data_IF_947664431215
#
_entry.id   IF_947664431215
#
_cell.length_a   1.000
_cell.length_b   1.000
_cell.length_c   1.000
_cell.angle_alpha   90.00
_cell.angle_beta   90.00
_cell.angle_gamma   90.00
#
_symmetry.space_group_name_H-M   'P 1'
#
loop_
_entity.id
_entity.type
_entity.pdbx_description
1 polymer ?
#
# COMPACT_ATOMS: atom_id res chain seq x y z
N UNK A 1 -20.06 -17.70 -8.32
CA UNK A 1 -18.97 -17.95 -7.94
C UNK A 1 -18.63 -19.67 -7.70
N UNK A 2 -18.12 -20.42 -8.15
CA UNK A 2 -18.00 -21.95 -7.93
C UNK A 2 -17.19 -22.43 -6.58
N UNK A 3 -17.41 -22.41 -5.69
CA UNK A 3 -16.77 -22.90 -4.40
C UNK A 3 -15.19 -23.23 -4.73
N UNK A 4 -14.07 -23.19 -4.20
CA UNK A 4 -12.98 -23.71 -4.55
C UNK A 4 -12.26 -24.50 -2.99
N UNK A 5 -11.68 -25.62 -3.24
CA UNK A 5 -10.71 -26.62 -2.63
C UNK A 5 -9.63 -26.84 -2.61
N UNK A 6 -8.84 -25.62 -2.02
CA UNK A 6 -7.36 -26.19 -1.88
C UNK A 6 -7.14 -27.06 -1.30
N UNK A 7 -6.04 -27.78 -1.78
CA UNK A 7 -5.60 -29.47 -1.12
C UNK A 7 -4.34 -29.23 -1.20
N UNK A 8 -3.43 -30.03 -0.05
CA UNK A 8 -2.25 -30.47 0.01
C UNK A 8 -0.94 -28.80 -0.33
N UNK A 9 -1.54 -27.93 0.34
CA UNK A 9 -0.91 -26.64 0.68
C UNK A 9 -0.08 -26.59 2.14
N UNK A 10 0.56 -25.59 1.80
CA UNK A 10 1.31 -25.12 2.71
C UNK A 10 0.88 -24.20 3.24
N UNK A 11 0.12 -23.68 4.63
CA UNK A 11 -0.76 -21.98 4.67
C UNK A 11 0.26 -21.55 5.82
N UNK A 12 0.41 -20.30 5.40
CA UNK A 12 0.71 -19.45 5.88
C UNK A 12 -0.80 -18.89 6.43
N UNK A 13 -1.12 -18.14 7.34
CA UNK A 13 -2.54 -18.11 8.53
C UNK A 13 -2.20 -16.67 8.33
N UNK A 14 -1.13 -15.85 8.63
CA UNK A 14 -1.30 -14.17 8.75
C UNK A 14 -1.05 -14.63 10.64
N UNK A 15 -1.08 -15.58 11.41
CA UNK A 15 -1.00 -15.41 12.29
C UNK A 15 0.26 -15.44 13.29
N UNK A 16 1.47 -15.26 12.10
CA UNK A 16 2.84 -15.27 12.74
C UNK A 16 3.43 -16.49 13.43
N UNK A 17 2.61 -17.82 13.49
CA UNK A 17 3.03 -18.47 13.40
C UNK A 17 3.43 -19.36 12.67
N UNK A 18 4.49 -20.30 12.86
CA UNK A 18 5.16 -21.34 11.49
C UNK A 18 4.34 -22.05 10.04
N UNK A 19 4.05 -21.97 9.22
CA UNK A 19 3.31 -22.58 8.36
C UNK A 19 3.04 -24.00 8.53
N UNK A 20 1.83 -24.13 7.93
CA UNK A 20 1.57 -25.70 8.69
C UNK A 20 0.96 -25.89 6.92
N UNK A 21 1.12 -27.76 6.73
CA UNK A 21 0.49 -28.37 5.64
C UNK A 21 -1.37 -28.46 5.99
N UNK A 22 -1.95 -28.17 4.76
CA UNK A 22 -3.27 -28.00 5.62
C UNK A 22 -4.22 -27.97 4.11
N UNK A 23 -5.55 -27.38 4.26
CA UNK A 23 -6.85 -27.61 3.17
C UNK A 23 -7.40 -26.61 3.43
N UNK A 24 -7.82 -25.55 2.26
CA UNK A 24 -8.92 -24.35 2.61
C UNK A 24 -9.88 -24.50 1.48
N UNK A 25 -10.87 -24.78 2.13
CA UNK A 25 -12.35 -24.48 1.88
C UNK A 25 -12.99 -22.96 1.52
N UNK A 26 -12.94 -22.30 0.25
CA UNK A 26 -13.67 -21.29 0.02
C UNK A 26 -14.70 -21.35 -0.32
N UNK A 27 -15.86 -20.71 -0.52
CA UNK A 27 -17.53 -20.79 -0.38
C UNK A 27 -17.95 -18.94 -0.86
N UNK A 28 -18.30 -18.80 -2.24
CA UNK A 28 -18.00 -17.49 -2.34
C UNK A 28 -17.05 -16.61 -1.86
N UNK A 29 -17.14 -15.02 -1.61
CA UNK A 29 -16.28 -14.74 -1.27
C UNK A 29 -15.28 -14.69 -0.05
N UNK A 30 -15.55 -16.05 0.93
CA UNK A 30 -15.36 -16.22 2.08
C UNK A 30 -14.55 -17.51 2.33
N UNK A 31 -13.27 -17.32 3.11
CA UNK A 31 -13.05 -18.80 3.69
C UNK A 31 -13.92 -19.28 3.90
N UNK A 32 -14.91 -20.70 4.39
CA UNK A 32 -15.22 -21.26 4.98
C UNK A 32 -14.62 -22.44 5.64
N UNK A 33 -13.49 -22.67 5.81
CA UNK A 33 -12.55 -23.78 6.48
C UNK A 33 -11.67 -23.71 6.29
N UNK A 34 -10.67 -23.73 7.28
CA UNK A 34 -9.65 -24.29 7.19
C UNK A 34 -8.78 -25.51 8.01
N UNK A 35 -8.32 -26.22 7.70
CA UNK A 35 -8.15 -27.92 8.07
C UNK A 35 -6.29 -28.33 8.00
N UNK A 36 -5.86 -27.89 9.32
CA UNK A 36 -4.46 -28.31 9.34
C UNK A 36 -4.45 -30.18 9.14
N UNK A 37 -3.70 -30.28 8.19
CA UNK A 37 -3.58 -32.19 8.24
C UNK A 37 -3.05 -33.04 9.76
N UNK A 38 -3.94 -34.27 9.49
CA UNK A 38 -3.25 -34.99 10.39
C UNK A 38 -4.58 -34.57 11.44
N UNK A 39 -5.82 -34.05 11.69
CA UNK A 39 -6.70 -33.34 12.50
C UNK A 39 -7.78 -34.54 12.55
N UNK A 40 -7.53 -35.23 11.54
CA UNK A 40 -8.82 -35.90 11.49
C UNK A 40 -9.80 -35.69 10.92
N UNK A 41 -10.30 -34.65 10.27
CA UNK A 41 -11.37 -33.83 9.67
C UNK A 41 -10.43 -33.75 8.15
N UNK A 42 -11.18 -34.08 7.29
CA UNK A 42 -10.81 -33.16 5.52
C UNK A 42 -11.94 -32.63 5.96
N UNK A 43 -11.81 -31.50 4.83
CA UNK A 43 -12.58 -30.61 5.04
C UNK A 43 -13.74 -31.17 3.46
N UNK A 44 -14.93 -32.00 3.63
CA UNK A 44 -15.91 -32.66 2.94
C UNK A 44 -16.14 -31.51 1.59
N UNK A 45 -15.73 -32.41 0.36
CA UNK A 45 -15.69 -31.63 -0.84
C UNK A 45 -17.12 -31.16 -0.71
N UNK A 46 -17.63 -29.95 -1.26
CA UNK A 46 -19.12 -30.05 -0.86
C UNK A 46 -19.06 -30.00 -2.45
N UNK A 47 -20.21 -31.03 -3.17
CA UNK A 47 -19.81 -31.38 -4.81
C UNK A 47 -20.63 -30.26 -5.31
N UNK A 48 -19.37 -30.48 -6.27
CA UNK A 48 -18.93 -29.42 -7.48
C UNK A 48 -17.61 -28.16 -7.66
N UNK A 49 -17.19 -28.17 -6.40
CA UNK A 49 -16.13 -27.53 -5.56
C UNK A 49 -15.32 -27.39 -6.89
N UNK A 50 -14.31 -26.67 -7.27
CA UNK A 50 -13.34 -26.74 -8.05
C UNK A 50 -11.82 -26.67 -7.31
N UNK A 51 -11.43 -28.08 -7.30
CA UNK A 51 -10.33 -28.59 -6.31
C UNK A 51 -9.14 -28.41 -7.11
N UNK A 52 -7.83 -27.67 -6.27
CA UNK A 52 -6.95 -27.03 -6.10
C UNK A 52 -5.42 -27.75 -5.49
N UNK A 53 -4.97 -29.40 -6.14
CA UNK A 53 -3.91 -29.50 -5.67
C UNK A 53 -2.73 -29.12 -5.47
N UNK A 54 -2.25 -28.13 -3.98
CA UNK A 54 -1.16 -27.25 -4.26
C UNK A 54 -0.03 -28.26 -4.74
N UNK A 55 0.38 -29.55 -4.36
CA UNK A 55 1.26 -29.98 -4.56
C UNK A 55 2.34 -29.60 -3.77
N UNK A 56 1.91 -28.92 -2.25
CA UNK A 56 2.73 -28.46 -1.31
C UNK A 56 3.64 -27.01 -1.44
N UNK A 57 2.94 -26.69 -2.19
CA UNK A 57 2.84 -25.18 -2.58
C UNK A 57 2.66 -24.13 -1.31
N UNK A 58 3.27 -22.91 -1.52
CA UNK A 58 2.95 -22.09 -0.03
C UNK A 58 1.40 -21.12 -0.58
N UNK A 59 0.77 -21.43 0.09
CA UNK A 59 -0.51 -20.54 0.62
C UNK A 59 -0.86 -19.52 1.30
N UNK A 60 -0.80 -18.53 0.82
CA UNK A 60 -0.60 -17.32 1.79
C UNK A 60 -1.90 -16.21 1.42
N UNK A 61 -2.24 -15.25 2.68
CA UNK A 61 -3.71 -14.18 2.27
C UNK A 61 -2.64 -13.13 1.17
N UNK A 62 -3.56 -12.57 0.27
CA UNK A 62 -3.25 -11.28 -0.58
C UNK A 62 -2.62 -10.48 0.33
N UNK A 63 -1.62 -9.79 -0.25
CA UNK A 63 -0.84 -8.67 0.22
C UNK A 63 -1.65 -7.08 0.01
N UNK A 64 -0.90 -6.69 1.04
CA UNK A 64 -1.56 -5.06 1.41
C UNK A 64 -0.73 -4.12 0.98
N UNK A 65 -0.77 -3.49 0.03
CA UNK A 65 0.27 -1.97 0.13
C UNK A 65 -0.51 -0.58 0.62
N UNK A 66 0.14 -0.34 1.33
CA UNK A 66 -0.17 0.78 2.39
C UNK A 66 -0.02 2.46 1.44
N UNK A 67 0.31 2.49 0.29
CA UNK A 67 1.10 3.90 -0.11
C UNK A 67 1.16 3.55 -1.63
N UNK A 68 0.05 3.74 -2.36
CA UNK A 68 -0.59 3.20 -3.03
C UNK A 68 -0.67 4.56 -4.30
N UNK A 69 -0.26 5.08 -5.15
CA UNK A 69 -0.34 5.96 -6.66
C UNK A 69 -0.71 5.78 -8.08
N UNK A 70 -1.78 5.16 -8.08
CA UNK A 70 -2.45 4.65 -9.24
C UNK A 70 -1.85 5.69 -10.43
N UNK A 71 -1.81 6.64 -10.10
CA UNK A 71 -2.47 8.11 -11.04
C UNK A 71 -0.78 8.42 -11.01
N UNK A 72 0.35 8.05 -10.47
CA UNK A 72 1.69 8.09 -10.89
C UNK A 72 1.74 7.56 -12.13
N UNK A 73 1.65 7.85 -13.46
CA UNK A 73 2.76 7.19 -14.36
C UNK A 73 3.94 7.11 -15.02
N UNK A 74 4.67 6.61 -14.33
CA UNK A 74 5.92 6.54 -14.10
C UNK A 74 6.78 7.48 -14.93
N UNK A 75 6.80 8.79 -14.53
CA UNK A 75 7.14 9.54 -15.23
C UNK A 75 8.52 10.10 -14.06
N UNK A 76 9.31 10.75 -14.79
CA UNK A 76 10.54 11.39 -13.68
C UNK A 76 10.28 12.95 -12.65
N UNK A 77 9.25 13.23 -12.74
CA UNK A 77 8.70 14.64 -12.39
C UNK A 77 7.10 14.63 -12.12
N UNK A 78 6.96 15.42 -10.90
CA UNK A 78 5.57 15.24 -10.45
C UNK A 78 5.11 16.46 -11.81
N UNK A 79 5.79 17.42 -12.04
CA UNK A 79 4.97 17.88 -13.39
C UNK A 79 4.99 17.16 -14.69
N UNK A 80 5.99 16.44 -14.74
CA UNK A 80 5.69 15.58 -16.28
C UNK A 80 4.24 14.61 -15.70
N UNK A 81 4.10 13.99 -14.21
CA UNK A 81 3.23 13.40 -14.29
C UNK A 81 1.46 14.08 -14.66
N UNK A 82 1.68 14.86 -13.94
CA UNK A 82 0.14 16.48 -14.38
C UNK A 82 0.02 16.33 -15.85
N UNK A 83 0.86 16.14 -16.49
CA UNK A 83 0.71 16.28 -17.85
C UNK A 83 -0.67 15.86 -18.70
N UNK A 84 -0.26 14.12 -18.27
CA UNK A 84 -0.89 13.49 -18.88
C UNK A 84 -2.90 14.03 -19.17
N UNK A 85 -3.54 14.16 -20.24
CA UNK A 85 -5.03 14.60 -20.19
C UNK A 85 -5.73 13.35 -19.51
N UNK A 86 -6.76 13.64 -18.37
CA UNK A 86 -7.17 13.02 -17.75
C UNK A 86 -7.85 11.64 -17.91
N UNK A 87 -8.51 11.47 -19.56
CA UNK A 87 -9.03 10.32 -20.06
C UNK A 87 -8.05 9.56 -20.30
N UNK A 88 -6.65 9.99 -20.71
CA UNK A 88 -5.63 9.19 -20.84
C UNK A 88 -4.98 8.40 -19.39
N UNK A 89 -5.25 9.50 -18.12
CA UNK A 89 -5.05 8.80 -17.15
C UNK A 89 -5.16 8.18 -16.80
N UNK A 90 -6.73 7.60 -16.52
CA UNK A 90 -7.90 7.19 -15.91
C UNK A 90 -7.41 5.62 -16.66
N UNK A 91 -7.47 5.60 -18.07
CA UNK A 91 -6.97 4.44 -18.74
C UNK A 91 -5.41 3.87 -18.22
N UNK A 92 -4.49 4.76 -18.04
CA UNK A 92 -3.26 4.16 -16.94
C UNK A 92 -3.36 3.86 -15.80
N UNK A 93 -4.58 4.52 -14.73
CA UNK A 93 -4.73 4.21 -13.60
C UNK A 93 -5.55 2.60 -13.50
N UNK A 94 -5.69 2.88 -14.60
CA UNK A 94 -7.16 1.09 -14.57
C UNK A 94 -5.80 0.07 -15.24
N UNK A 95 -4.90 0.26 -15.62
CA UNK A 95 -3.68 -0.91 -16.12
C UNK A 95 -2.35 -0.76 -15.32
N UNK A 96 -2.70 0.17 -14.38
CA UNK A 96 -1.66 -0.19 -12.87
C UNK A 96 -2.75 -0.97 -11.64
N UNK A 97 -3.80 -0.50 -12.16
CA UNK A 97 -4.69 -1.37 -10.75
C UNK A 97 -4.55 -2.62 -11.39
N UNK A 98 -4.44 -3.20 -12.43
CA UNK A 98 -4.33 -4.90 -12.49
C UNK A 98 -3.26 -5.13 -12.32
N UNK A 99 -2.14 -4.31 -12.69
CA UNK A 99 -1.15 -4.51 -12.65
C UNK A 99 -0.51 -4.78 -10.57
N UNK A 100 -1.05 -3.77 -10.28
CA UNK A 100 -1.12 -4.53 -8.68
C UNK A 100 -1.47 -5.65 -8.22
N UNK A 101 -2.83 -6.14 -8.66
CA UNK A 101 -3.46 -7.40 -8.65
C UNK A 101 -2.77 -8.87 -9.32
N UNK A 102 -1.95 -8.54 -10.47
CA UNK A 102 -0.61 -9.18 -10.90
C UNK A 102 -0.01 -9.91 -10.18
N UNK A 103 0.76 -8.93 -9.21
CA UNK A 103 1.86 -9.00 -8.34
C UNK A 103 1.56 -9.43 -6.84
N UNK A 104 -0.35 -9.66 -6.81
CA UNK A 104 -0.46 -9.93 -5.54
C UNK A 104 -1.08 -9.34 -4.82
N UNK A 105 -1.19 -8.08 -5.05
CA UNK A 105 -1.34 -7.10 -3.96
C UNK A 105 -2.86 -6.96 -4.39
N UNK A 106 -3.70 -7.88 -3.29
CA UNK A 106 -4.96 -7.92 -3.74
C UNK A 106 -5.84 -6.35 -2.63
N UNK A 107 -5.20 -5.60 -2.15
CA UNK A 107 -5.60 -4.90 -1.44
C UNK A 107 -4.61 -3.56 -1.34
N UNK A 108 -5.16 -2.09 -1.70
CA UNK A 108 -4.19 -0.98 -1.61
C UNK A 108 -4.96 0.41 -1.13
N UNK A 109 -4.20 0.75 -0.52
CA UNK A 109 -4.79 2.32 0.00
C UNK A 109 -4.03 3.18 -0.81
N UNK A 110 -4.91 4.25 -1.54
CA UNK A 110 -4.44 5.46 -2.19
C UNK A 110 -3.70 6.15 -0.93
N UNK A 111 -2.44 7.21 -1.46
CA UNK A 111 -1.69 7.83 -0.72
C UNK A 111 -2.28 9.39 -1.25
N UNK A 112 -1.90 8.76 -2.36
CA UNK A 112 -2.37 10.26 -3.52
C UNK A 112 -2.94 10.59 -4.70
N UNK A 113 -4.18 11.15 -5.53
CA UNK A 113 -4.24 11.32 -7.21
C UNK A 113 -3.91 12.25 -7.54
N UNK A 114 -3.15 11.63 -8.85
CA UNK A 114 -2.83 13.25 -9.97
C UNK A 114 -3.86 14.10 -9.79
N UNK A 115 -4.99 13.84 -10.17
CA UNK A 115 -6.13 14.72 -10.49
C UNK A 115 -6.86 14.51 -9.27
N UNK A 116 -8.06 15.20 -9.60
CA UNK A 116 -9.55 15.53 -8.39
C UNK A 116 -10.06 14.37 -8.50
N UNK A 117 -10.00 13.44 -9.05
CA UNK A 117 -11.38 12.39 -8.47
C UNK A 117 -10.99 10.58 -9.87
N UNK A 118 -9.41 11.02 -9.84
CA UNK A 118 -8.91 9.58 -10.51
C UNK A 118 -9.08 8.53 -9.66
N UNK A 119 -8.49 8.33 -8.16
CA UNK A 119 -8.91 7.34 -7.55
C UNK A 119 -10.32 6.91 -7.39
N UNK A 120 -10.95 7.58 -7.20
CA UNK A 120 -12.59 7.72 -6.65
C UNK A 120 -13.17 6.86 -8.10
N UNK A 121 -12.93 7.55 -9.17
CA UNK A 121 -13.43 6.69 -10.30
C UNK A 121 -12.66 5.41 -10.52
N UNK A 122 -11.48 5.10 -10.16
CA UNK A 122 -10.88 3.41 -10.38
C UNK A 122 -11.64 2.48 -9.10
N UNK A 123 -11.40 3.17 -7.82
CA UNK A 123 -11.96 2.64 -6.90
C UNK A 123 -13.87 2.05 -6.99
N UNK A 124 -14.29 3.15 -7.52
CA UNK A 124 -15.53 2.73 -8.17
C UNK A 124 -15.97 1.12 -9.18
N UNK A 125 -15.06 2.04 -10.49
CA UNK A 125 -14.97 0.98 -11.66
C UNK A 125 -14.43 -0.47 -11.23
N UNK A 126 -13.89 -0.75 -10.10
CA UNK A 126 -13.50 -1.85 -9.65
C UNK A 126 -14.44 -2.80 -8.69
N UNK A 127 -14.88 -1.87 -7.99
CA UNK A 127 -16.35 -2.50 -7.16
C UNK A 127 -17.60 -2.52 -8.29
N UNK A 128 -18.12 -1.76 -8.80
CA UNK A 128 -18.72 -2.26 -9.43
C UNK A 128 -18.61 -3.99 -10.92
N UNK A 129 -17.28 -3.79 -10.62
CA UNK A 129 -16.55 -4.67 -11.87
C UNK A 129 -16.45 -4.66 -13.34
N UNK A 130 -16.53 -2.65 -13.65
CA UNK A 130 -15.82 -2.59 -14.59
C UNK A 130 -14.70 -2.69 -15.32
N UNK A 131 -13.82 -2.67 -14.48
CA UNK A 131 -12.79 -2.94 -14.32
C UNK A 131 -11.64 -3.98 -13.55
N UNK A 132 -10.81 -4.41 -13.77
CA UNK A 132 -9.98 -5.41 -12.72
C UNK A 132 -9.11 -4.43 -11.49
N UNK A 133 -8.93 -4.92 -10.57
CA UNK A 133 -8.23 -4.10 -9.56
C UNK A 133 -7.96 -4.67 -8.15
N UNK A 134 -7.23 -4.17 -7.08
CA UNK A 134 -7.57 -4.37 -6.09
C UNK A 134 -8.34 -4.08 -5.18
N UNK A 135 -8.77 -4.47 -3.88
CA UNK A 135 -9.62 -3.67 -3.07
C UNK A 135 -9.20 -2.29 -3.04
N UNK A 136 -9.42 -1.62 -3.15
CA UNK A 136 -8.80 0.21 -3.22
C UNK A 136 -9.81 1.21 -1.97
N UNK A 137 -8.75 2.03 -1.08
CA UNK A 137 -9.41 3.05 -0.53
C UNK A 137 -9.03 4.22 -1.63
N UNK A 138 -9.31 5.29 -2.14
CA UNK A 138 -9.81 6.15 -2.82
C UNK A 138 -8.62 7.56 -1.99
N UNK A 139 -7.97 7.71 -2.22
CA UNK A 139 -7.32 8.74 -1.96
C UNK A 139 -7.66 10.62 -2.73
N UNK A 140 -7.83 11.94 -1.61
CA UNK A 140 -7.49 13.04 -2.24
C UNK A 140 -6.44 13.00 -3.38
N UNK A 141 -6.04 14.63 -3.88
CA UNK A 141 -4.88 14.89 -4.04
C UNK A 141 -3.87 15.23 -2.99
N UNK A 142 -2.81 15.69 -3.30
CA UNK A 142 -1.94 16.41 -2.51
C UNK A 142 -2.59 17.49 -1.92
N UNK A 143 -3.12 17.80 -0.46
CA UNK A 143 -3.35 19.14 0.00
C UNK A 143 -2.07 19.53 0.34
N UNK A 144 -1.51 20.79 -0.09
CA UNK A 144 -0.26 21.68 0.17
C UNK A 144 -0.46 23.19 0.03
N UNK A 145 0.66 23.92 0.45
CA UNK A 145 0.52 25.37 0.18
C UNK A 145 1.24 25.79 -0.94
N UNK A 146 1.03 27.01 -1.16
CA UNK A 146 1.95 27.43 -2.26
C UNK A 146 3.39 27.65 -2.52
N UNK A 147 3.88 26.98 -3.13
CA UNK A 147 5.29 26.65 -3.15
C UNK A 147 5.97 25.17 -2.11
N UNK A 148 4.59 24.31 -1.70
CA UNK A 148 5.36 23.26 -1.36
C UNK A 148 4.72 22.48 -1.88
N UNK A 149 5.32 21.03 -1.53
CA UNK A 149 5.38 19.68 -1.90
C UNK A 149 4.08 19.68 -2.72
N UNK A 150 3.57 19.48 -4.43
CA UNK A 150 2.79 18.95 -4.75
C UNK A 150 2.47 20.65 -5.61
N UNK A 151 2.82 21.45 -5.28
CA UNK A 151 2.58 22.45 -6.39
C UNK A 151 4.19 22.88 -6.85
N UNK A 152 3.23 22.63 -8.75
CA UNK A 152 4.42 22.00 -9.42
C UNK A 152 4.42 23.01 -10.58
N UNK A 153 3.39 24.31 -10.20
CA UNK A 153 3.06 25.10 -11.33
C UNK A 153 4.41 26.69 -10.99
N UNK A 154 4.89 26.79 -11.92
CA UNK A 154 5.50 28.00 -11.80
C UNK A 154 5.71 29.14 -11.56
N UNK A 155 5.79 30.12 -10.36
CA UNK A 155 5.04 31.14 -9.94
C UNK A 155 4.53 32.29 -10.83
N UNK A 156 5.12 32.07 -12.08
CA UNK A 156 4.86 33.36 -13.20
C UNK A 156 3.04 32.77 -13.89
N UNK A 157 3.34 31.38 -13.61
CA UNK A 157 1.80 30.81 -14.75
C UNK A 157 0.66 30.56 -13.72
N UNK A 158 -0.31 30.53 -14.37
CA UNK A 158 -1.36 30.59 -13.64
C UNK A 158 -1.80 29.21 -13.00
N UNK A 159 -2.50 28.59 -12.17
CA UNK A 159 -2.77 27.74 -11.46
C UNK A 159 -3.57 27.24 -12.77
N UNK A 160 -3.10 25.57 -13.43
CA UNK A 160 -3.43 24.65 -13.88
C UNK A 160 -5.09 24.35 -13.80
N UNK A 161 -6.51 23.94 -14.27
CA UNK A 161 -7.06 23.47 -13.58
C UNK A 161 -7.52 22.42 -13.06
N UNK A 162 -6.91 21.46 -13.43
CA UNK A 162 -6.24 20.06 -12.96
C UNK A 162 -4.42 19.96 -12.67
N UNK A 163 -4.55 20.92 -11.62
CA UNK A 163 -2.87 21.24 -11.20
C UNK A 163 -2.61 19.18 -9.97
N UNK A 164 -1.56 19.37 -10.06
CA UNK A 164 -0.97 18.34 -9.33
C UNK A 164 -1.81 17.80 -8.06
N UNK A 165 -1.42 19.28 -7.43
CA UNK A 165 -1.88 19.47 -5.67
C UNK A 165 -2.61 20.16 -5.49
N UNK A 166 -3.68 20.23 -4.76
CA UNK A 166 -4.93 20.97 -3.90
C UNK A 166 -3.72 21.82 -3.40
N UNK A 167 -4.00 23.14 -3.79
CA UNK A 167 -3.29 24.18 -3.32
C UNK A 167 -3.98 25.37 -2.68
N UNK A 168 -3.75 25.65 -0.92
CA UNK A 168 -4.76 26.15 -0.23
C UNK A 168 -3.90 26.84 0.63
N UNK A 169 -4.38 28.10 1.23
CA UNK A 169 -3.47 28.93 2.10
C UNK A 169 -4.41 29.55 3.52
N UNK A 170 -4.74 29.25 4.76
CA UNK A 170 -5.05 29.73 5.45
C UNK A 170 -6.14 28.50 6.39
N UNK A 171 -7.25 28.29 7.22
CA UNK A 171 -7.84 27.07 7.51
C UNK A 171 -9.21 27.13 6.96
N UNK A 172 -9.65 28.44 6.73
CA UNK A 172 -11.20 28.27 5.61
C UNK A 172 -10.80 27.99 4.55
N UNK A 173 -9.58 28.09 3.42
CA UNK A 173 -9.12 27.69 2.39
C UNK A 173 -9.06 25.88 2.48
N UNK A 174 -8.77 25.17 3.94
CA UNK A 174 -8.49 23.84 4.04
C UNK A 174 -9.87 23.12 3.98
N UNK A 175 -10.60 23.81 4.99
CA UNK A 175 -12.38 23.60 5.41
C UNK A 175 -12.80 23.29 3.93
N UNK A 176 -12.90 24.52 2.85
CA UNK A 176 -13.42 23.91 1.53
C UNK A 176 -12.94 22.94 0.81
N UNK A 177 -11.12 22.82 0.77
CA UNK A 177 -10.62 22.33 -0.16
C UNK A 177 -11.25 20.49 0.88
N UNK A 178 -11.31 20.27 2.02
CA UNK A 178 -11.46 18.90 2.33
C UNK A 178 -13.15 18.84 2.17
N UNK A 179 -13.98 19.58 2.41
CA UNK A 179 -15.42 19.37 2.11
C UNK A 179 -15.95 19.06 0.03
N UNK A 180 -14.57 19.80 -0.44
CA UNK A 180 -14.70 19.33 -1.76
C UNK A 180 -14.50 17.77 -1.86
N UNK A 181 -13.40 17.45 -1.68
CA UNK A 181 -12.81 16.09 -1.33
C UNK A 181 -13.88 15.10 -0.73
N UNK A 182 -14.50 15.29 0.14
CA UNK A 182 -15.55 14.17 0.70
C UNK A 182 -16.60 14.44 -0.70
N UNK A 183 -17.26 15.47 -0.81
CA UNK A 183 -18.43 15.82 -2.01
C UNK A 183 -17.81 14.57 -3.14
N UNK A 184 -16.68 14.87 -3.40
CA UNK A 184 -16.10 13.21 -4.48
C UNK A 184 -16.00 12.45 -4.18
N UNK A 185 -16.13 11.93 -3.12
CA UNK A 185 -16.05 10.76 -2.11
C UNK A 185 -15.07 10.09 -1.97
N UNK A 186 -13.90 10.65 -1.76
CA UNK A 186 -12.75 10.39 -1.24
C UNK A 186 -12.74 8.98 0.05
N UNK A 187 -11.76 8.46 0.39
CA UNK A 187 -11.93 7.57 1.53
C UNK A 187 -10.94 8.19 1.88
N UNK A 188 -9.87 9.21 2.20
CA UNK A 188 -8.56 9.57 2.63
C UNK A 188 -8.24 11.04 1.95
N UNK A 189 -7.99 12.01 3.15
CA UNK A 189 -7.61 13.12 2.83
C UNK A 189 -6.07 12.68 2.83
N UNK A 190 -5.14 13.40 1.60
CA UNK A 190 -3.96 13.53 1.73
C UNK A 190 -3.29 14.49 2.16
N UNK A 191 -2.43 14.89 3.40
CA UNK A 191 -2.26 16.46 3.80
C UNK A 191 -0.52 16.25 3.45
N UNK A 192 0.41 17.36 2.83
CA UNK A 192 1.78 17.12 2.99
C UNK A 192 2.21 18.27 3.80
N UNK A 193 2.80 17.57 5.15
CA UNK A 193 3.27 17.97 6.09
C UNK A 193 4.51 18.71 6.19
N UNK A 194 5.43 18.16 5.51
CA UNK A 194 6.89 17.95 5.25
C UNK A 194 6.89 18.29 3.74
N UNK A 195 8.03 19.10 3.71
CA UNK A 195 8.50 19.05 2.01
C UNK A 195 9.56 17.54 1.60
N UNK A 196 9.59 17.97 0.27
CA UNK A 196 10.31 16.71 -0.81
C UNK A 196 11.72 17.41 -1.47
N UNK A 197 13.04 16.89 -1.14
CA UNK A 197 13.86 17.31 -1.79
C UNK A 197 13.86 17.79 -3.61
N UNK A 198 13.18 16.61 -4.45
CA UNK A 198 13.46 17.33 -5.66
C UNK A 198 12.49 18.12 -6.24
N UNK A 199 11.79 18.46 -5.39
CA UNK A 199 10.15 19.80 -5.31
C UNK A 199 11.12 20.75 -4.97
N UNK A 200 12.32 21.12 -4.79
CA UNK A 200 13.32 22.27 -4.00
C UNK A 200 12.26 22.65 -2.60
N UNK A 201 11.31 21.91 -2.03
CA UNK A 201 11.15 22.07 -0.57
C UNK A 201 11.92 21.57 0.61
N UNK A 202 12.36 21.47 0.94
CA UNK A 202 13.37 20.35 2.32
C UNK A 202 12.48 19.69 2.96
N UNK A 203 13.02 18.71 3.04
CA UNK A 203 12.12 18.01 3.81
C UNK A 203 12.11 18.11 5.38
N UNK A 204 12.63 18.83 6.03
CA UNK A 204 12.79 19.14 7.25
C UNK A 204 11.46 20.20 7.67
N UNK A 205 11.20 20.95 6.62
CA UNK A 205 10.09 22.25 6.89
C UNK A 205 8.64 21.52 6.77
N UNK A 206 8.18 22.00 8.03
CA UNK A 206 6.36 21.57 7.74
C UNK A 206 5.82 22.89 7.41
N UNK A 207 5.09 22.42 6.45
CA UNK A 207 3.95 23.55 5.23
C UNK A 207 3.36 24.05 5.76
N UNK A 208 2.40 23.34 7.52
CA UNK A 208 0.99 23.90 7.44
C UNK A 208 1.17 24.07 8.98
N UNK A 209 0.64 25.28 9.50
CA UNK A 209 0.32 25.95 10.64
C UNK A 209 -0.47 24.28 11.29
N UNK A 210 -0.35 24.52 12.79
CA UNK A 210 -1.35 23.73 13.48
C UNK A 210 -3.17 24.29 13.55
N UNK A 211 -2.88 25.46 13.20
CA UNK A 211 -4.88 25.50 12.98
C UNK A 211 -5.09 25.08 11.64
N UNK A 212 -4.60 24.94 10.08
CA UNK A 212 -4.57 24.66 9.08
C UNK A 212 -4.80 22.61 9.48
N UNK A 213 -3.96 22.32 9.97
CA UNK A 213 -3.72 20.82 10.17
C UNK A 213 -5.25 20.37 11.15
N UNK A 214 -5.34 20.93 12.13
CA UNK A 214 -6.82 21.13 12.89
C UNK A 214 -7.92 20.92 12.25
N UNK A 215 -7.62 21.80 11.63
CA UNK A 215 -9.19 22.03 10.64
C UNK A 215 -9.27 20.71 9.43
N UNK A 216 -8.38 20.64 8.94
CA UNK A 216 -8.29 19.06 8.18
C UNK A 216 -8.44 18.03 8.83
N UNK A 217 -8.25 17.70 10.08
CA UNK A 217 -8.37 16.56 10.86
C UNK A 217 -9.58 16.14 11.34
N UNK A 218 -10.63 17.93 12.15
CA UNK A 218 -11.67 18.15 12.34
C UNK A 218 -12.93 17.89 11.19
N UNK A 219 -12.43 18.42 10.10
CA UNK A 219 -13.91 18.16 9.07
C UNK A 219 -13.67 16.98 8.49
N UNK A 220 -12.20 15.92 8.48
CA UNK A 220 -12.40 14.81 7.77
C UNK A 220 -13.01 13.72 8.94
N UNK A 221 -12.74 14.13 10.62
CA UNK A 221 -13.62 13.31 11.20
C UNK A 221 -15.04 13.08 11.44
N UNK A 222 -16.03 14.27 10.94
CA UNK A 222 -16.82 14.75 10.99
C UNK A 222 -17.61 14.09 10.08
N UNK A 223 -17.09 13.50 8.82
CA UNK A 223 -17.23 13.26 7.57
C UNK A 223 -16.77 11.72 7.63
N UNK A 224 -16.39 10.96 8.64
CA UNK A 224 -15.94 9.57 8.83
C UNK A 224 -14.57 9.72 7.89
N UNK A 225 -13.95 10.24 7.38
CA UNK A 225 -12.71 10.36 6.71
C UNK A 225 -11.53 10.22 7.52
N UNK A 226 -10.48 9.52 6.93
CA UNK A 226 -8.85 9.28 7.18
C UNK A 226 -8.52 10.36 6.94
N UNK A 227 -7.22 10.79 7.63
CA UNK A 227 -6.07 11.96 7.16
C UNK A 227 -5.01 10.92 6.99
N UNK A 228 -4.32 10.64 6.11
CA UNK A 228 -3.00 10.10 6.33
C UNK A 228 -2.50 11.55 5.42
N UNK A 229 -0.81 11.53 5.99
CA UNK A 229 0.16 12.73 5.80
C UNK A 229 1.49 11.91 5.40
N UNK A 230 2.10 13.19 4.33
CA UNK A 230 3.56 12.74 3.59
C UNK A 230 4.59 14.00 5.20
N UNK A 231 4.98 12.87 5.94
CA UNK A 231 5.70 13.30 6.90
C UNK A 231 7.19 13.00 6.82
N UNK A 232 8.25 13.38 6.70
CA UNK A 232 9.59 13.05 6.59
C UNK A 232 10.26 13.61 7.94
N UNK A 233 10.00 15.05 8.34
CA UNK A 233 10.96 15.55 10.07
C UNK A 233 10.35 15.37 11.52
N UNK A 234 10.70 15.19 12.01
CA UNK A 234 10.89 14.88 13.34
C UNK A 234 9.54 16.06 13.71
N UNK A 235 9.42 17.32 13.84
CA UNK A 235 7.93 17.72 14.06
C UNK A 235 7.04 18.00 12.83
N UNK A 236 6.89 17.28 12.06
CA UNK A 236 5.71 16.69 10.91
C UNK A 236 5.57 15.52 11.55
N UNK A 237 6.03 14.44 12.22
CA UNK A 237 5.50 13.28 12.63
C UNK A 237 4.80 13.65 14.14
N UNK A 238 5.82 14.42 14.65
CA UNK A 238 5.29 14.66 16.17
C UNK A 238 3.87 15.78 15.69
N UNK A 239 3.64 16.42 14.90
CA UNK A 239 2.36 16.85 14.52
C UNK A 239 1.09 15.95 14.22
N UNK A 240 1.56 15.09 13.37
CA UNK A 240 0.50 13.87 12.98
C UNK A 240 0.33 13.31 14.18
N UNK A 241 1.09 12.62 15.16
CA UNK A 241 0.43 12.21 16.73
C UNK A 241 -0.16 12.94 17.10
N UNK A 242 0.35 14.31 17.39
CA UNK A 242 -1.07 15.31 17.86
C UNK A 242 -2.16 15.71 17.45
N UNK A 243 -2.43 15.85 16.35
CA UNK A 243 -3.76 15.79 15.75
C UNK A 243 -4.56 14.77 15.41
N UNK A 244 -3.82 13.35 15.76
CA UNK A 244 -4.35 11.96 15.45
C UNK A 244 -4.60 11.30 13.63
N UNK A 245 -3.92 12.13 12.99
CA UNK A 245 -3.51 11.67 11.86
C UNK A 245 -3.20 10.15 12.01
N UNK A 246 -4.02 9.22 11.17
CA UNK A 246 -4.08 7.86 11.18
C UNK A 246 -2.59 7.31 10.54
N UNK A 247 -2.74 7.60 9.27
CA UNK A 247 -2.10 7.10 8.70
C UNK A 247 -0.13 8.33 8.52
N UNK A 248 0.99 7.72 8.94
CA UNK A 248 1.90 8.56 8.39
C UNK A 248 3.24 8.29 7.40
N UNK A 249 2.98 8.71 6.51
CA UNK A 249 4.18 8.58 5.33
C UNK A 249 5.15 8.62 5.16
N UNK A 250 5.90 8.35 5.20
CA UNK A 250 7.87 7.97 5.09
C UNK A 250 8.23 8.32 6.70
N UNK A 251 7.96 9.06 7.45
CA UNK A 251 8.38 9.22 9.28
C UNK A 251 10.17 8.76 8.89
N UNK A 252 10.66 9.95 7.83
CA UNK A 252 12.41 9.73 7.82
C UNK A 252 13.64 9.83 8.96
N UNK A 253 12.94 11.26 9.38
CA UNK A 253 14.10 11.59 10.72
C UNK A 253 12.84 11.47 12.23
N UNK A 254 13.17 10.63 13.30
CA UNK A 254 12.90 10.35 14.52
C UNK A 254 14.02 11.36 15.35
N UNK A 255 13.57 12.04 16.23
CA UNK A 255 14.41 11.81 17.59
C UNK A 255 13.84 10.60 18.75
N UNK A 256 14.48 11.13 20.08
CA UNK A 256 13.93 10.00 21.19
C UNK A 256 12.29 10.06 21.56
N UNK A 257 12.33 11.53 21.95
CA UNK A 257 10.27 12.18 21.51
C UNK A 257 9.82 11.69 20.58
N UNK A 258 9.74 11.71 19.45
CA UNK A 258 9.45 11.62 18.18
C UNK A 258 8.88 9.98 18.08
N UNK A 259 10.14 8.74 18.70
CA UNK A 259 9.90 7.52 18.75
C UNK A 259 8.77 7.10 20.20
N UNK A 260 9.33 7.66 20.91
CA UNK A 260 8.26 7.50 21.95
C UNK A 260 7.09 7.53 21.98
N UNK A 261 6.63 9.15 21.52
CA UNK A 261 5.40 9.44 21.09
C UNK A 261 4.56 7.99 20.32
N UNK A 262 5.55 7.80 18.83
CA UNK A 262 4.85 6.76 18.31
C UNK A 262 4.86 5.52 18.59
N UNK A 263 5.81 5.04 19.84
CA UNK A 263 5.42 3.81 20.76
C UNK A 263 4.35 3.88 21.64
N UNK A 264 4.30 5.12 22.25
CA UNK A 264 2.81 5.42 23.09
C UNK A 264 1.38 5.00 22.29
N UNK A 265 1.48 5.73 21.27
CA UNK A 265 -0.14 5.99 20.22
C UNK A 265 0.37 5.02 19.17
N UNK A 266 1.06 3.29 19.41
CA UNK A 266 0.86 2.67 18.34
C UNK A 266 0.14 2.16 17.50
N UNK A 267 -1.01 2.43 18.55
CA UNK A 267 -2.11 1.48 17.82
C UNK A 267 -2.86 2.28 17.30
N UNK A 268 -2.73 4.01 16.90
CA UNK A 268 -3.74 4.56 16.50
C UNK A 268 -3.23 5.38 14.92
N UNK A 269 -2.17 4.91 14.59
CA UNK A 269 -1.20 5.25 13.90
C UNK A 269 -0.43 3.93 12.88
N UNK A 270 -0.70 4.49 11.44
CA UNK A 270 0.42 3.35 10.83
C UNK A 270 0.77 4.33 10.25
N UNK A 271 2.24 3.84 10.29
CA UNK A 271 3.87 3.99 9.68
C UNK A 271 3.66 2.93 8.34
N UNK A 272 3.61 3.80 7.25
CA UNK A 272 3.90 3.06 5.93
C UNK A 272 4.42 3.73 5.11
N UNK A 273 5.52 2.84 5.14
CA UNK A 273 7.13 3.45 4.87
C UNK A 273 7.48 2.15 3.92
N UNK A 274 8.36 2.36 2.55
CA UNK A 274 9.14 1.29 1.97
C UNK A 274 10.53 2.33 2.00
N UNK A 275 11.63 2.15 1.38
CA UNK A 275 12.83 2.02 0.98
C UNK A 275 12.97 2.08 -0.42
N UNK A 276 12.38 1.95 -1.33
CA UNK A 276 12.61 1.45 -2.59
C UNK A 276 12.52 2.93 -3.18
N UNK A 277 11.95 3.93 -3.16
CA UNK A 277 11.97 5.24 -3.34
C UNK A 277 13.08 6.18 -3.43
N UNK A 278 14.15 5.51 -1.76
CA UNK A 278 15.01 6.69 -1.23
C UNK A 278 16.43 5.54 -2.00
N UNK A 279 16.30 4.61 -2.01
CA UNK A 279 17.60 3.74 -2.45
C UNK A 279 17.59 3.41 -3.84
N UNK A 280 16.55 3.67 -4.56
CA UNK A 280 16.71 4.00 -6.15
C UNK A 280 16.82 5.44 -6.69
N UNK A 281 16.58 6.22 -5.93
CA UNK A 281 16.96 7.55 -6.29
C UNK A 281 17.91 7.71 -5.92
N UNK A 282 18.85 7.20 -4.70
CA UNK A 282 19.99 7.40 -4.52
C UNK A 282 21.14 6.63 -5.36
N UNK A 283 20.59 5.34 -6.03
CA UNK A 283 21.55 4.58 -7.07
C UNK A 283 21.08 4.08 -8.27
N UNK A 284 20.10 4.22 -8.82
CA UNK A 284 19.19 4.27 -9.90
C UNK A 284 18.37 4.99 -10.73
N UNK A 285 18.62 6.47 -10.34
CA UNK A 285 17.66 7.32 -10.86
C UNK A 285 18.77 8.08 -11.95
N UNK A 286 20.00 8.01 -12.21
CA UNK A 286 21.31 8.69 -12.98
C UNK A 286 20.54 8.88 -14.24
N UNK A 287 19.79 8.05 -15.21
CA UNK A 287 19.29 8.21 -16.49
C UNK A 287 18.15 9.46 -16.11
N UNK A 288 17.67 9.87 -15.04
CA UNK A 288 16.97 11.05 -14.88
C UNK A 288 17.53 12.31 -14.48
N UNK A 289 18.91 12.43 -14.21
CA UNK A 289 19.52 13.86 -13.71
C UNK A 289 19.48 13.58 -12.10
N UNK A 290 19.41 12.45 -11.32
CA UNK A 290 19.61 12.19 -10.24
C UNK A 290 20.86 11.07 -10.16
N UNK A 291 21.93 12.05 -10.58
CA UNK A 291 23.59 11.01 -9.89
C UNK A 291 23.51 11.14 -8.69
N UNK A 292 24.52 9.88 -8.18
CA UNK A 292 24.72 9.47 -6.51
C UNK A 292 25.27 11.54 -6.30
N UNK A 293 26.26 12.17 -6.98
CA UNK A 293 26.51 13.23 -6.24
C UNK A 293 25.75 14.50 -6.08
N UNK A 294 24.78 14.75 -7.26
CA UNK A 294 23.25 15.00 -6.86
C UNK A 294 22.60 14.94 -5.56
N UNK A 295 22.21 13.64 -5.64
CA UNK A 295 21.34 13.08 -4.88
C UNK A 295 22.09 13.29 -3.61
N UNK A 296 23.62 13.50 -3.08
CA UNK A 296 23.97 13.19 -2.12
C UNK A 296 24.04 14.92 -1.76
N UNK A 297 23.84 15.86 -2.64
CA UNK A 297 24.14 16.81 -2.18
C UNK A 297 22.11 17.64 -2.04
N UNK A 298 21.65 16.53 -2.32
CA UNK A 298 20.28 16.93 -2.39
C UNK A 298 19.64 16.59 -0.70
N UNK A 299 20.80 15.62 -0.28
CA UNK A 299 20.43 15.05 1.31
C UNK A 299 19.76 13.79 1.42
N UNK A 300 19.49 13.32 0.17
CA UNK A 300 18.72 11.93 0.07
C UNK A 300 19.83 10.65 0.70
N UNK A 301 21.11 10.56 0.56
CA UNK A 301 22.10 9.75 1.33
C UNK A 301 21.85 9.63 2.63
N UNK A 302 21.71 10.98 3.63
CA UNK A 302 21.92 11.10 4.53
C UNK A 302 20.54 10.71 5.25
N UNK A 303 19.14 11.61 4.36
CA UNK A 303 17.84 11.12 4.71
C UNK A 303 17.35 9.41 3.91
N UNK A 304 18.48 8.31 3.67
CA UNK A 304 18.15 6.90 3.62
C UNK A 304 18.71 6.63 4.98
N UNK A 305 19.97 7.04 5.10
CA UNK A 305 20.49 6.12 5.97
C UNK A 305 19.69 6.40 7.74
N UNK A 306 19.48 7.98 7.90
CA UNK A 306 18.20 8.41 9.20
C UNK A 306 17.01 7.03 9.24
N UNK A 307 16.36 6.96 7.59
CA UNK A 307 15.15 6.17 7.86
C UNK A 307 15.28 4.41 8.27
N UNK A 308 16.30 4.05 7.51
CA UNK A 308 16.84 2.82 8.13
C UNK A 308 16.93 2.80 9.42
N UNK A 309 18.15 3.77 10.40
CA UNK A 309 17.75 4.02 11.72
C UNK A 309 16.24 3.97 12.12
N UNK A 310 15.20 4.76 11.76
CA UNK A 310 14.08 4.79 12.18
C UNK A 310 13.60 3.94 12.36
N UNK A 311 13.32 3.03 11.00
CA UNK A 311 12.89 1.68 10.98
C UNK A 311 13.29 0.79 11.86
N UNK A 312 14.64 0.41 12.01
CA UNK A 312 15.11 -0.41 13.38
C UNK A 312 14.57 -0.17 14.52
N UNK A 313 14.28 1.58 15.03
CA UNK A 313 13.95 1.64 16.32
C UNK A 313 12.34 1.24 16.50
N UNK A 314 11.87 1.95 15.18
CA UNK A 314 10.21 1.68 15.62
C UNK A 314 10.21 0.24 15.66
N UNK A 315 10.55 -0.98 14.81
CA UNK A 315 10.72 -2.21 14.84
C UNK A 315 10.85 -2.55 16.53
N UNK A 316 11.99 -2.41 16.96
CA UNK A 316 12.25 -2.42 18.67
C UNK A 316 11.20 -2.26 19.10
N UNK A 317 10.37 -1.34 19.08
CA UNK A 317 9.65 -0.60 20.09
C UNK A 317 8.27 -1.52 19.69
N UNK A 318 8.23 -2.36 18.89
CA UNK A 318 6.58 -2.61 18.04
C UNK A 318 5.43 -2.13 17.49
N UNK A 319 6.33 -1.35 16.73
CA UNK A 319 5.62 -0.21 15.95
C UNK A 319 5.20 -0.90 14.60
N UNK A 320 4.07 -0.90 14.10
CA UNK A 320 4.13 -1.40 12.82
C UNK A 320 4.32 -0.99 11.57
N UNK A 321 5.44 -1.53 10.78
CA UNK A 321 5.92 -0.58 9.47
C UNK A 321 5.14 -1.18 8.40
N UNK A 322 4.41 -1.28 7.30
CA UNK A 322 3.77 -1.35 6.50
C UNK A 322 4.92 -1.22 5.11
N UNK A 323 4.63 -1.50 3.93
CA UNK A 323 5.17 -1.51 3.10
C UNK A 323 4.67 -0.31 1.95
N UNK A 324 5.11 0.53 1.65
CA UNK A 324 4.90 1.69 0.81
C UNK A 324 5.86 2.31 0.23
N UNK A 325 6.50 1.84 -1.03
CA UNK A 325 7.18 2.25 -1.71
C UNK A 325 7.56 3.70 -2.23
N UNK A 326 5.93 4.17 -2.51
CA UNK A 326 6.08 5.69 -3.44
C UNK A 326 6.34 5.32 -4.82
N UNK A 327 5.77 3.97 -4.86
CA UNK A 327 5.94 3.86 -6.64
C UNK A 327 4.76 4.74 -7.71
N UNK A 328 5.82 4.36 -9.17
CA UNK A 328 4.90 5.56 -10.10
C UNK A 328 6.11 6.25 -10.53
N UNK A 329 7.56 6.41 -10.08
CA UNK A 329 8.35 7.17 -10.81
C UNK A 329 9.06 6.56 -11.60
N UNK A 330 9.83 7.36 -12.35
CA UNK A 330 10.76 6.18 -13.55
C UNK A 330 11.66 5.55 -13.18
N UNK A 331 12.10 5.92 -12.13
CA UNK A 331 13.14 4.75 -11.02
C UNK A 331 12.55 4.16 -9.99
N UNK A 332 11.13 3.95 -9.97
CA UNK A 332 10.37 3.48 -8.65
C UNK A 332 9.59 2.81 -9.49
N UNK A 333 9.40 2.21 -10.95
CA UNK A 333 8.06 1.84 -11.45
C UNK A 333 6.96 1.30 -10.82
N UNK A 334 5.67 0.98 -11.22
CA UNK A 334 4.65 0.14 -10.68
C UNK A 334 5.14 -1.26 -11.42
N UNK A 335 4.83 -2.11 -10.26
CA UNK A 335 5.07 -3.70 -10.90
C UNK A 335 6.24 -4.02 -9.96
N UNK A 336 6.76 -3.24 -9.25
CA UNK A 336 7.93 -3.42 -8.52
C UNK A 336 8.50 -3.98 -6.94
N UNK A 337 6.48 -3.01 -6.45
CA UNK A 337 6.11 -3.29 -5.26
C UNK A 337 6.81 -4.37 -3.54
N UNK A 338 6.91 -5.78 -4.17
CA UNK A 338 7.67 -6.36 -3.71
C UNK A 338 9.56 -6.51 -3.35
N UNK A 339 9.84 -5.21 -3.75
CA UNK A 339 11.30 -5.11 -3.67
C UNK A 339 11.24 -4.64 -2.02
N UNK A 340 10.28 -3.77 -1.41
CA UNK A 340 10.35 -3.50 0.03
C UNK A 340 10.70 -4.60 0.95
N UNK A 341 9.66 -5.79 0.71
CA UNK A 341 9.84 -6.70 1.43
C UNK A 341 11.41 -7.22 1.69
N UNK A 342 11.97 -7.10 0.53
CA UNK A 342 13.32 -7.94 0.64
C UNK A 342 14.29 -6.85 1.14
N UNK A 343 14.10 -5.22 1.04
CA UNK A 343 14.90 -4.13 1.66
C UNK A 343 14.47 -4.09 3.41
N UNK A 344 13.23 -4.48 3.78
CA UNK A 344 13.12 -4.86 4.86
C UNK A 344 13.96 -5.90 5.55
N UNK A 345 13.65 -6.87 5.10
CA UNK A 345 14.80 -7.92 5.65
C UNK A 345 16.59 -7.71 5.50
N UNK A 346 16.95 -7.13 4.67
CA UNK A 346 17.67 -6.88 4.35
C UNK A 346 18.41 -5.65 4.98
N UNK A 347 17.92 -4.23 5.20
CA UNK A 347 18.28 -3.13 5.70
C UNK A 347 17.84 -3.01 7.18
N UNK A 348 16.69 -3.34 7.25
CA UNK A 348 15.44 -2.92 8.48
C UNK A 348 15.94 -4.14 9.59
N UNK A 349 16.45 -5.47 8.75
CA UNK A 349 17.07 -6.34 10.41
C UNK A 349 15.41 -7.36 10.46
N UNK A 350 14.38 -6.84 9.52
CA UNK A 350 12.99 -7.79 9.62
C UNK A 350 13.37 -9.39 9.55
N UNK A 351 12.56 -9.98 10.31
CA UNK A 351 12.48 -11.26 10.07
C UNK A 351 12.00 -12.06 8.63
N UNK A 352 11.67 -12.65 7.58
CA UNK A 352 10.65 -13.22 6.37
C UNK A 352 9.55 -12.98 6.92
N UNK A 353 9.27 -13.40 8.21
CA UNK A 353 8.10 -13.92 8.66
C UNK A 353 7.57 -12.04 9.13
N UNK A 354 8.23 -11.37 9.55
CA UNK A 354 7.57 -9.76 9.90
C UNK A 354 7.68 -9.46 8.59
N UNK A 355 8.27 -9.56 7.61
CA UNK A 355 8.10 -9.19 6.57
C UNK A 355 6.73 -9.15 5.33
N UNK A 356 6.34 -10.82 5.80
CA UNK A 356 5.01 -11.26 5.26
C UNK A 356 4.55 -10.61 6.34
N UNK A 357 4.13 -10.71 7.41
CA UNK A 357 3.20 -9.98 8.46
C UNK A 357 3.07 -8.38 7.95
N UNK A 358 3.85 -7.73 7.46
CA UNK A 358 3.51 -6.12 7.33
C UNK A 358 2.78 -6.21 6.24
N UNK A 359 2.97 -6.74 4.89
CA UNK A 359 2.03 -6.99 3.47
C UNK A 359 0.88 -7.32 3.94
N UNK A 360 0.53 -8.11 5.27
CA UNK A 360 -0.52 -8.89 4.75
C UNK A 360 -1.23 -8.46 6.33
N UNK A 361 -1.44 -9.53 7.27
CA UNK A 361 -1.87 -9.54 8.57
C UNK A 361 -1.99 -7.96 9.47
N UNK A 362 -0.80 -7.02 9.22
CA UNK A 362 -0.35 -6.03 9.99
C UNK A 362 -1.00 -4.78 9.14
N UNK A 363 -1.29 -4.69 7.62
CA UNK A 363 -1.80 -3.85 7.05
C UNK A 363 -3.61 -4.05 6.58
N UNK A 364 -4.02 -5.13 7.28
CA UNK A 364 -5.55 -5.48 6.94
C UNK A 364 -6.51 -4.47 7.87
N UNK A 365 -5.96 -4.25 9.00
CA UNK A 365 -6.83 -2.94 9.43
C UNK A 365 -6.55 -1.49 8.77
N UNK A 366 -6.01 -1.10 8.15
CA UNK A 366 -5.51 -0.13 6.76
C UNK A 366 -6.94 0.03 6.14
N UNK A 367 -7.47 -1.47 5.94
CA UNK A 367 -8.67 -1.41 4.85
C UNK A 367 -10.23 -0.65 5.17
N UNK A 368 -10.14 -1.01 6.53
CA UNK A 368 -11.13 -0.36 7.80
C UNK A 368 -12.04 -1.93 7.53
N UNK A 369 -11.70 -3.16 7.35
CA UNK A 369 -12.38 -4.16 6.94
C UNK A 369 -11.97 -5.64 8.43
N UNK A 370 -11.40 -4.50 9.58
CA UNK A 370 -11.42 -5.43 10.79
C UNK A 370 -10.37 -6.28 10.65
N UNK A 371 -10.19 -7.51 10.64
CA UNK A 371 -9.58 -8.87 11.06
C UNK A 371 -9.65 -9.54 9.54
N UNK A 372 -10.69 -9.36 8.71
CA UNK A 372 -11.46 -10.11 7.80
C UNK A 372 -10.09 -9.91 6.38
N UNK A 373 -8.75 -8.97 6.31
CA UNK A 373 -7.87 -9.08 5.07
C UNK A 373 -6.83 -9.47 5.83
N UNK A 374 -5.76 -10.52 5.16
CA UNK A 374 -4.46 -10.55 5.60
C UNK A 374 -4.54 -11.24 6.20
N UNK A 375 -5.22 -12.64 6.44
CA UNK A 375 -5.61 -13.89 7.32
C UNK A 375 -6.32 -14.89 6.74
N UNK A 376 -5.69 -16.37 6.36
CA UNK A 376 -6.22 -17.21 6.01
C UNK A 376 -7.42 -17.91 7.66
N UNK A 377 -8.48 -17.55 7.46
CA UNK A 377 -8.96 -18.19 8.41
C UNK A 377 -10.52 -17.63 8.19
N UNK A 378 -11.47 -18.79 9.21
CA UNK A 378 -12.79 -18.72 8.67
C UNK A 378 -13.43 -17.36 8.72
N UNK A 379 -14.40 -16.95 7.61
CA UNK A 379 -14.98 -15.48 7.83
C UNK A 379 -14.18 -14.65 6.96
N UNK A 380 -12.69 -14.80 6.92
CA UNK A 380 -12.03 -13.85 6.35
C UNK A 380 -12.41 -13.89 4.93
N UNK A 381 -11.80 -12.98 4.24
CA UNK A 381 -12.26 -12.86 2.91
C UNK A 381 -11.18 -13.85 2.28
N UNK A 382 -11.73 -14.41 1.02
CA UNK A 382 -10.79 -15.26 0.01
C UNK A 382 -9.90 -14.66 -1.07
N UNK A 383 -9.01 -13.62 -0.22
CA UNK A 383 -8.05 -13.21 -0.79
C UNK A 383 -6.69 -13.62 -0.75
N UNK A 384 -6.12 -14.80 -1.47
CA UNK A 384 -5.25 -16.12 -1.73
C UNK A 384 -4.14 -15.64 -2.65
N UNK A 385 -3.07 -16.24 -1.92
CA UNK A 385 -1.63 -16.11 -3.34
C UNK A 385 -1.04 -17.78 -3.14
N UNK A 386 -1.18 -18.55 -4.20
CA UNK A 386 -0.74 -19.51 -3.98
C UNK A 386 0.66 -19.56 -5.12
N UNK A 387 1.91 -19.59 -4.05
CA UNK A 387 3.43 -19.32 -4.06
C UNK A 387 4.11 -20.65 -4.82
N UNK A 388 4.83 -20.37 -5.77
CA UNK A 388 5.60 -21.49 -6.01
C UNK A 388 7.31 -21.36 -4.99
N UNK A 389 7.89 -22.07 -4.16
CA UNK A 389 8.40 -21.67 -3.34
C UNK A 389 7.94 -21.29 -2.11
N UNK A 390 9.26 -21.07 -1.23
CA UNK A 390 8.68 -20.41 0.47
C UNK A 390 9.46 -19.14 0.82
N UNK A 391 8.67 -18.31 0.57
CA UNK A 391 8.53 -16.70 1.41
C UNK A 391 9.53 -16.44 2.42
N UNK A 392 9.24 -17.46 3.05
CA UNK A 392 9.93 -18.03 4.70
C UNK A 392 11.24 -18.01 4.33
N UNK A 393 11.95 -18.65 3.41
CA UNK A 393 13.39 -18.79 3.20
C UNK A 393 13.83 -17.74 2.21
N UNK A 394 13.30 -17.51 1.37
CA UNK A 394 13.50 -16.44 0.26
C UNK A 394 12.23 -15.19 0.24
N UNK A 395 12.46 -13.92 1.00
CA UNK A 395 11.27 -13.04 0.59
C UNK A 395 11.39 -12.56 -0.96
N UNK A 396 12.44 -12.46 -1.59
CA UNK A 396 12.80 -12.07 -3.07
C UNK A 396 11.99 -13.00 -4.37
N UNK A 397 11.44 -14.36 -3.98
CA UNK A 397 10.78 -14.72 -4.54
C UNK A 397 9.17 -14.11 -5.13
N UNK A 398 8.64 -13.32 -3.92
CA UNK A 398 7.45 -12.58 -4.44
C UNK A 398 7.69 -11.13 -5.37
N UNK A 399 8.94 -10.74 -5.39
CA UNK A 399 9.45 -9.88 -6.86
C UNK A 399 8.70 -10.35 -8.26
N UNK A 400 9.03 -12.08 -8.66
CA UNK A 400 8.93 -13.09 -9.55
C UNK A 400 7.20 -13.53 -9.38
N UNK A 401 6.77 -12.44 -10.98
CA UNK A 401 5.54 -12.99 -11.27
C UNK A 401 5.31 -14.04 -11.34
N UNK A 402 6.11 -15.16 -12.31
CA UNK A 402 6.08 -16.25 -12.58
C UNK A 402 5.94 -17.64 -11.30
N UNK A 403 6.61 -17.30 -10.05
CA UNK A 403 6.47 -17.47 -9.04
C UNK A 403 5.30 -17.78 -8.37
N UNK A 404 3.67 -16.52 -8.92
CA UNK A 404 2.81 -16.51 -7.85
C UNK A 404 1.74 -17.65 -9.14
N UNK A 405 1.67 -18.82 -8.60
CA UNK A 405 1.13 -19.77 -9.46
C UNK A 405 -0.81 -19.24 -9.94
N UNK A 406 -1.22 -18.60 -8.50
CA UNK A 406 -2.65 -18.29 -8.49
C UNK A 406 -2.75 -16.82 -7.54
N UNK A 407 -3.48 -15.98 -8.21
CA UNK A 407 -3.93 -14.99 -7.53
C UNK A 407 -6.12 -14.83 -6.96
N UNK A 408 -6.23 -15.13 -6.41
CA UNK A 408 -7.61 -15.05 -5.78
C UNK A 408 -7.85 -13.78 -4.79
N UNK A 409 -8.97 -12.69 -5.74
CA UNK A 409 -9.59 -11.84 -4.67
C UNK A 409 -11.27 -12.09 -4.91
N UNK A 410 -11.67 -12.38 -3.33
CA UNK A 410 -12.87 -12.94 -2.89
C UNK A 410 -13.92 -13.73 -3.52
N UNK A 411 -12.72 -14.77 -3.56
CA UNK A 411 -13.42 -16.25 -4.30
C UNK A 411 -13.21 -16.02 -5.32
N UNK A 412 -12.77 -15.17 -6.26
CA UNK A 412 -12.83 -15.29 -7.51
C UNK A 412 -11.31 -15.20 -8.11
N UNK A 413 -10.94 -15.93 -9.04
CA UNK A 413 -9.43 -16.24 -9.65
C UNK A 413 -9.43 -14.48 -10.51
N UNK A 414 -8.56 -14.13 -9.96
CA UNK A 414 -7.80 -12.86 -11.12
C UNK A 414 -6.49 -13.86 -12.06
N UNK A 415 -5.97 -14.68 -11.05
CA UNK A 415 -5.18 -15.48 -12.08
C UNK A 415 -5.35 -17.16 -11.61
N UNK A 416 -5.88 -18.09 -12.22
CA UNK A 416 -5.72 -19.42 -12.15
C UNK A 416 -5.03 -20.22 -11.80
N UNK A 417 -4.69 -21.22 -11.39
CA UNK A 417 -3.39 -22.16 -10.96
C UNK A 417 -3.75 -22.85 -12.56
N UNK A 418 -1.92 -22.98 -12.26
CA UNK A 418 -1.89 -24.09 -13.89
C UNK A 418 -2.69 -25.08 -13.81
N UNK A 419 -3.39 -25.49 -14.95
CA UNK A 419 -3.97 -26.79 -15.22
C UNK A 419 -3.31 -27.98 -14.50
N UNK A 420 -2.16 -28.40 -14.03
CA UNK A 420 -1.71 -29.57 -13.43
C UNK A 420 -2.10 -29.35 -12.05
N UNK A 421 -2.36 -28.43 -11.58
CA UNK A 421 -2.98 -28.41 -9.79
C UNK A 421 -4.44 -28.55 -9.73
N UNK A 422 -4.95 -28.33 -11.39
CA UNK A 422 -6.61 -28.36 -11.05
C UNK A 422 -7.05 -29.95 -11.37
N UNK A 423 -7.63 -29.99 -10.52
CA UNK A 423 -8.44 -31.51 -10.50
C UNK A 423 -10.07 -31.35 -10.40
N UNK A 424 -10.82 -32.08 -11.32
CA UNK A 424 -12.49 -31.95 -10.95
C UNK A 424 -12.51 -33.51 -10.51
N UNK A 425 -13.21 -33.66 -9.32
CA UNK A 425 -13.87 -34.69 -9.28
C UNK A 425 -15.62 -34.87 -10.21
N UNK A 426 -15.44 -35.68 -10.73
CA UNK A 426 -16.95 -36.26 -11.19
C UNK A 426 -16.79 -37.37 -10.30
N UNK A 427 -17.36 -37.07 -9.63
CA UNK A 427 -17.85 -38.36 -8.56
C UNK A 427 -18.59 -39.40 -9.63
N UNK A 428 -18.58 -40.14 -10.11
CA UNK A 428 -19.26 -41.69 -10.11
C UNK A 428 -20.47 -41.34 -9.13
N UNK A 429 -21.78 -41.87 -10.12
CA UNK A 429 -23.14 -41.81 -9.31
C UNK A 429 -23.17 -43.42 -9.08
#
# INVERSE_FOLDING_TARGET
MADVHYTNVRIFDGGGEAPFMGEVLVQGDRIARVVRSGQGVRAAPVGGAQIVDGAGAFLMPGMVEAHTHFSWNDQPSLDAIQRMPPEEHILWCAQVAERYLDMGWTSCVGAATAKPRLDVVIRNAINDGTIVGPRYLAASQEITVPGGLGDTTAPHLPQPEFAFGAIVSGAEEMRRCVRMFVKYGVDSLKINLSGESITGMPSDRCQFTDAEIAVCVEEAKAWGKRVSAHARSCNSIKRCVRHGIEVIYHASYTDNETLDLLEEHKMEHFIARGLAWLINTCHHASEWGLTPEVTKKMGYHDELAAAIETMKALRKRGVRILPGGDYGFAWTPHGTNAKDLEYFVKFVGMSPMEALLSATAWGGPMMRQGKQIGYIREGCYADLLLIDGDPLADIAILQDKSRILSVMKGGEFHRAPPVRTLRTTRWAA
#
